data_IF_044065188948
#
_entry.id   IF_044065188948
#
_cell.length_a   1.000
_cell.length_b   1.000
_cell.length_c   1.000
_cell.angle_alpha   90.00
_cell.angle_beta   90.00
_cell.angle_gamma   90.00
#
_symmetry.space_group_name_H-M   'P 1'
#
loop_
_entity.id
_entity.type
_entity.pdbx_description
1 polymer ?
#
# COMPACT_ATOMS: atom_id res chain seq x y z
N UNK A 1 -4.81 -31.79 -2.48
CA UNK A 1 -3.58 -31.06 -1.16
C UNK A 1 -4.72 -30.05 -0.68
N UNK A 2 -4.25 -30.22 0.72
CA UNK A 2 -4.89 -29.28 1.57
C UNK A 2 -3.87 -28.26 1.97
N UNK A 3 -4.54 -26.42 1.77
CA UNK A 3 -3.79 -25.51 2.26
C UNK A 3 -4.41 -24.27 2.77
N UNK A 4 -3.66 -23.59 3.79
CA UNK A 4 -4.04 -22.60 4.11
C UNK A 4 -3.94 -21.41 3.68
N UNK A 5 -4.48 -20.24 3.03
CA UNK A 5 -4.21 -19.14 2.42
C UNK A 5 -4.68 -17.96 4.00
N UNK A 6 -3.87 -17.07 3.70
CA UNK A 6 -4.36 -15.81 4.59
C UNK A 6 -5.13 -14.92 3.91
N UNK A 7 -5.69 -14.08 4.37
CA UNK A 7 -7.22 -13.34 3.69
C UNK A 7 -6.82 -12.48 3.88
N UNK A 8 -6.62 -10.84 3.79
CA UNK A 8 -6.43 -9.94 3.63
C UNK A 8 -7.35 -8.74 3.34
N UNK A 9 -7.19 -7.46 4.20
CA UNK A 9 -8.16 -6.18 3.53
C UNK A 9 -7.48 -5.18 3.34
N UNK A 10 -7.20 -4.38 2.41
CA UNK A 10 -6.70 -2.79 2.77
C UNK A 10 -7.33 -2.04 3.45
N UNK A 11 -6.93 -1.43 4.39
CA UNK A 11 -7.50 -0.65 5.49
C UNK A 11 -7.85 0.47 5.29
N UNK A 12 -9.18 0.32 5.71
CA UNK A 12 -9.92 1.91 5.07
C UNK A 12 -10.59 1.76 3.28
N UNK A 13 -10.63 0.31 2.67
CA UNK A 13 -10.55 0.43 1.82
C UNK A 13 -12.17 -0.30 1.70
N UNK A 14 -13.05 -0.57 0.40
CA UNK A 14 -14.22 -1.16 -0.45
C UNK A 14 -13.65 -2.33 0.26
N UNK A 15 -14.72 -3.31 -0.04
CA UNK A 15 -14.71 -4.71 0.77
C UNK A 15 -13.64 -5.54 -0.29
N UNK A 16 -12.59 -5.29 -1.13
CA UNK A 16 -11.92 -6.23 -1.62
C UNK A 16 -10.89 -6.55 -0.59
N UNK A 17 -10.73 -7.82 -1.13
CA UNK A 17 -9.69 -9.12 -0.26
C UNK A 17 -8.43 -9.54 -1.50
N UNK A 18 -7.60 -9.58 -0.55
CA UNK A 18 -6.52 -9.99 -0.97
C UNK A 18 -6.08 -11.52 -0.54
N UNK A 19 -5.57 -12.42 -1.45
CA UNK A 19 -5.63 -13.72 -0.70
C UNK A 19 -4.26 -14.13 -1.27
N UNK A 20 -3.55 -14.74 -0.25
CA UNK A 20 -2.58 -14.82 -0.06
C UNK A 20 -1.45 -16.70 0.50
N UNK A 21 -0.96 -16.76 -0.63
CA UNK A 21 -0.73 -18.12 -0.27
C UNK A 21 1.02 -17.94 0.43
N UNK A 22 1.61 -17.90 1.57
CA UNK A 22 2.74 -17.01 1.84
C UNK A 22 2.60 -16.15 2.05
N UNK A 23 3.99 -15.17 1.50
CA UNK A 23 3.92 -13.66 1.80
C UNK A 23 2.71 -13.18 0.71
N UNK A 24 1.49 -11.79 1.41
CA UNK A 24 0.64 -11.24 0.72
C UNK A 24 1.32 -10.27 -0.29
N UNK A 25 0.81 -10.47 -1.74
CA UNK A 25 1.09 -9.24 -2.44
C UNK A 25 0.52 -8.52 -2.23
N UNK A 26 0.98 -7.51 -1.67
CA UNK A 26 0.59 -6.10 -0.93
C UNK A 26 0.40 -4.96 -2.68
N UNK A 27 -0.53 -4.38 -3.00
CA UNK A 27 -0.64 -3.33 -3.78
C UNK A 27 0.05 -2.11 -3.36
N UNK A 28 0.69 -1.84 -4.38
CA UNK A 28 1.51 -0.58 -4.27
C UNK A 28 0.42 0.53 -4.58
N UNK A 29 0.28 1.88 -3.74
CA UNK A 29 -0.34 3.20 -3.69
C UNK A 29 0.81 4.05 -3.94
N UNK A 30 0.49 5.53 -5.00
CA UNK A 30 1.00 6.26 -5.29
C UNK A 30 1.14 7.33 -3.96
N UNK A 31 1.81 7.94 -3.16
CA UNK A 31 1.22 9.31 -2.46
C UNK A 31 2.39 9.62 -2.65
N UNK A 32 2.22 11.51 -1.73
CA UNK A 32 3.00 12.55 -2.04
C UNK A 32 4.71 11.96 -0.55
N UNK A 33 5.68 11.97 -1.10
CA UNK A 33 6.81 11.67 -0.65
C UNK A 33 7.18 12.73 0.49
N UNK A 34 6.93 13.89 0.34
CA UNK A 34 6.97 15.26 1.26
C UNK A 34 5.71 16.42 0.90
N UNK A 35 4.77 15.68 2.17
CA UNK A 35 3.96 16.76 2.39
C UNK A 35 3.81 17.70 3.45
N UNK A 36 3.05 19.00 2.61
CA UNK A 36 2.90 20.12 3.66
C UNK A 36 4.12 20.50 4.43
N UNK A 37 4.39 19.85 6.36
CA UNK A 37 5.41 20.36 6.46
C UNK A 37 7.00 19.60 6.13
N UNK A 38 6.68 18.36 6.06
CA UNK A 38 7.84 17.81 5.32
C UNK A 38 8.39 18.22 4.18
N UNK A 39 7.99 18.77 3.74
CA UNK A 39 8.60 19.47 2.18
C UNK A 39 8.91 20.52 2.37
N UNK A 40 8.37 21.87 3.63
CA UNK A 40 8.97 22.80 4.05
C UNK A 40 10.41 22.46 4.54
N UNK A 41 10.46 21.77 5.58
CA UNK A 41 11.73 21.11 5.83
C UNK A 41 13.20 20.75 4.77
N UNK A 42 12.14 19.94 3.87
CA UNK A 42 13.10 19.56 2.61
C UNK A 42 13.63 20.81 2.30
N UNK A 43 12.65 21.84 1.66
CA UNK A 43 13.27 22.67 0.49
C UNK A 43 13.88 23.29 1.26
N UNK A 44 13.96 23.23 2.93
CA UNK A 44 14.98 24.45 3.78
C UNK A 44 16.51 23.73 3.66
N UNK A 45 16.49 22.39 3.89
CA UNK A 45 17.39 21.79 4.33
C UNK A 45 17.90 21.68 2.83
N UNK A 46 17.85 21.86 1.47
CA UNK A 46 17.84 21.64 0.28
C UNK A 46 18.85 22.91 0.04
N UNK A 47 18.18 24.00 0.47
CA UNK A 47 18.31 25.72 0.51
C UNK A 47 19.56 25.68 1.15
N UNK A 48 20.09 25.52 2.15
CA UNK A 48 20.52 26.05 3.55
C UNK A 48 21.70 25.13 3.99
N UNK A 49 21.37 24.06 3.64
CA UNK A 49 22.00 22.83 4.09
C UNK A 49 21.63 22.57 6.15
N UNK A 50 20.63 23.08 6.40
CA UNK A 50 20.40 22.99 7.49
C UNK A 50 19.28 22.14 7.76
N UNK A 51 19.33 20.96 8.56
CA UNK A 51 18.15 19.91 8.97
C UNK A 51 17.46 20.57 9.91
N UNK A 52 16.65 21.10 9.91
CA UNK A 52 15.31 21.34 10.62
C UNK A 52 15.02 19.80 11.58
N UNK A 53 14.74 20.27 12.70
CA UNK A 53 14.24 19.12 13.40
C UNK A 53 12.76 18.62 13.52
N UNK A 54 12.52 17.75 13.05
CA UNK A 54 11.26 16.97 12.44
C UNK A 54 10.36 16.73 13.76
N UNK A 55 10.35 17.30 15.02
CA UNK A 55 9.77 17.50 16.14
C UNK A 55 8.77 18.50 16.15
N UNK A 56 9.73 19.96 15.48
CA UNK A 56 8.94 21.43 15.24
C UNK A 56 7.84 21.17 14.60
N UNK A 57 6.91 22.08 15.43
CA UNK A 57 5.63 22.29 15.03
C UNK A 57 5.23 22.67 13.52
N UNK A 58 4.50 23.13 12.32
CA UNK A 58 4.07 23.79 11.40
C UNK A 58 3.87 24.95 11.48
N UNK A 59 3.68 25.93 12.76
CA UNK A 59 4.30 27.19 13.11
C UNK A 59 5.23 27.66 12.97
N UNK A 60 6.23 26.89 13.91
CA UNK A 60 7.61 26.79 14.21
C UNK A 60 8.50 26.91 12.47
N UNK A 61 7.80 25.86 12.16
CA UNK A 61 8.91 25.88 10.63
C UNK A 61 8.40 27.06 9.85
N UNK A 62 7.14 27.57 9.62
CA UNK A 62 6.28 28.73 9.24
C UNK A 62 7.47 30.14 9.76
N UNK A 63 7.69 29.81 10.68
CA UNK A 63 7.83 31.07 11.37
C UNK A 63 9.35 31.20 11.27
N UNK A 64 10.30 30.25 11.49
CA UNK A 64 11.62 30.22 10.42
C UNK A 64 11.63 30.83 9.14
N UNK A 65 10.63 30.27 8.10
CA UNK A 65 10.50 30.62 6.85
C UNK A 65 10.28 32.38 6.90
N UNK A 66 9.18 32.91 7.79
CA UNK A 66 9.14 34.16 7.34
C UNK A 66 10.54 34.54 8.17
N UNK A 67 11.36 34.77 9.21
CA UNK A 67 12.52 35.51 9.65
C UNK A 67 13.60 35.01 8.61
N UNK A 68 13.61 34.27 7.99
CA UNK A 68 15.02 33.59 7.04
C UNK A 68 14.83 33.73 5.86
N UNK A 69 13.81 33.70 5.56
CA UNK A 69 13.62 33.51 4.62
C UNK A 69 12.88 33.90 2.71
N UNK A 70 11.87 34.71 3.70
CA UNK A 70 10.72 35.57 3.12
C UNK A 70 11.29 36.99 2.63
N UNK A 71 11.25 37.64 1.57
CA UNK A 71 11.43 38.90 1.26
C UNK A 71 13.15 39.04 1.17
N UNK A 72 13.83 37.62 0.86
CA UNK A 72 15.37 37.58 0.69
C UNK A 72 15.65 37.30 -0.27
N UNK A 73 16.91 36.92 -1.35
CA UNK A 73 17.03 36.87 -2.55
C UNK A 73 16.65 35.20 -2.67
N UNK A 74 16.40 34.64 -1.28
CA UNK A 74 16.33 32.98 -1.61
C UNK A 74 15.01 32.98 -1.49
N UNK A 75 13.92 33.62 -1.48
CA UNK A 75 12.40 33.40 -1.64
C UNK A 75 12.07 32.55 -3.13
N UNK A 76 12.83 32.86 -3.41
CA UNK A 76 12.04 32.19 -4.85
C UNK A 76 12.15 30.96 -5.42
N UNK A 77 14.13 30.60 -4.38
CA UNK A 77 14.20 29.27 -4.83
C UNK A 77 14.18 28.19 -3.96
N UNK A 78 13.51 28.89 -2.32
CA UNK A 78 12.64 28.05 -1.54
C UNK A 78 11.42 27.70 -1.93
N UNK A 79 10.70 28.52 -2.98
CA UNK A 79 9.75 28.61 -3.54
C UNK A 79 9.65 26.89 -4.49
N UNK A 80 10.85 27.54 -5.27
CA UNK A 80 11.11 26.38 -6.37
C UNK A 80 11.15 24.78 -6.19
N UNK A 81 12.19 24.98 -4.76
CA UNK A 81 12.72 23.89 -4.11
C UNK A 81 10.88 22.61 -3.22
N UNK A 82 10.44 23.50 -2.53
CA UNK A 82 9.21 23.61 -2.14
C UNK A 82 7.94 23.06 -3.07
N UNK A 83 7.54 23.34 -4.52
CA UNK A 83 6.97 22.86 -5.16
C UNK A 83 7.41 21.54 -6.02
N UNK A 84 8.96 21.64 -5.49
CA UNK A 84 9.74 20.18 -6.63
C UNK A 84 9.11 19.16 -5.34
N UNK A 85 9.69 19.39 -4.00
CA UNK A 85 9.53 18.35 -3.08
C UNK A 85 7.69 17.86 -2.73
N UNK A 86 6.98 18.81 -3.08
CA UNK A 86 5.57 18.71 -2.51
C UNK A 86 4.82 18.17 -3.72
N UNK A 87 5.59 17.93 -4.95
CA UNK A 87 4.91 17.17 -5.62
C UNK A 87 5.83 15.94 -6.29
N UNK A 88 6.70 15.87 -5.47
CA UNK A 88 7.62 14.04 -5.50
C UNK A 88 6.57 13.42 -5.00
N UNK A 89 6.42 12.22 -5.87
CA UNK A 89 5.62 10.81 -5.53
C UNK A 89 6.67 10.15 -4.99
N UNK A 90 6.07 8.83 -4.44
CA UNK A 90 6.40 7.65 -4.16
C UNK A 90 5.39 6.22 -4.37
N UNK A 91 6.22 5.56 -4.28
CA UNK A 91 5.04 3.94 -4.25
C UNK A 91 5.62 3.54 -2.98
N UNK A 92 4.36 3.62 -2.00
CA UNK A 92 4.23 2.89 -0.83
C UNK A 92 3.28 1.61 -1.06
N UNK A 93 4.47 0.26 -0.16
CA UNK A 93 2.93 -0.70 0.12
C UNK A 93 1.25 -0.01 0.85
N UNK A 94 0.61 -0.66 0.32
CA UNK A 94 -0.91 -0.30 1.08
C UNK A 94 -1.25 -1.09 1.81
N UNK A 95 -1.46 -0.54 3.56
CA UNK A 95 -1.35 -1.44 4.96
C UNK A 95 -2.59 -2.35 4.80
N UNK A 96 -2.14 -3.17 4.73
CA UNK A 96 -3.00 -4.65 4.69
C UNK A 96 -3.64 -5.22 6.09
N UNK A 97 -4.31 -5.66 6.58
CA UNK A 97 -5.02 -6.33 7.58
C UNK A 97 -5.44 -8.05 7.31
N UNK A 98 -4.75 -8.77 8.41
CA UNK A 98 -4.88 -10.14 7.89
C UNK A 98 -6.21 -9.97 8.72
N UNK A 99 -7.46 -10.93 8.06
CA UNK A 99 -8.81 -10.81 8.68
C UNK A 99 -8.97 -12.48 9.29
N UNK A 100 -8.73 -12.94 8.17
CA UNK A 100 -8.95 -14.70 8.51
C UNK A 100 -8.39 -15.65 7.64
N UNK A 101 -7.96 -16.68 7.97
CA UNK A 101 -7.71 -18.01 7.14
C UNK A 101 -8.77 -18.52 6.65
N UNK A 102 -7.80 -19.34 4.73
CA UNK A 102 -9.36 -20.19 4.47
C UNK A 102 -8.15 -21.21 3.72
N UNK A 103 -8.56 -22.47 4.44
CA UNK A 103 -8.58 -23.67 3.95
C UNK A 103 -8.90 -24.11 2.94
N UNK A 104 -8.62 -24.47 2.12
CA UNK A 104 -8.84 -25.10 0.39
C UNK A 104 -8.50 -26.20 0.51
N UNK A 105 -9.53 -27.41 -0.30
CA UNK A 105 -9.03 -28.67 -0.43
C UNK A 105 -9.12 -28.47 -2.23
N UNK A 106 -7.47 -29.02 -2.73
CA UNK A 106 -8.05 -28.66 -4.06
C UNK A 106 -7.33 -30.01 -5.01
N UNK A 107 -7.49 -30.18 -6.06
CA UNK A 107 -6.92 -31.42 -6.98
C UNK A 107 -5.36 -30.42 -7.66
N UNK A 108 -4.59 -31.64 -6.90
CA UNK A 108 -3.00 -31.15 -6.86
C UNK A 108 -2.22 -31.38 -8.39
N UNK A 109 -3.24 -32.29 -8.98
CA UNK A 109 -2.56 -32.45 -10.52
C UNK A 109 -3.23 -31.18 -11.42
N UNK A 110 -4.00 -30.39 -11.42
CA UNK A 110 -4.71 -29.31 -11.81
C UNK A 110 -4.10 -28.25 -11.78
N UNK A 111 -3.14 -27.57 -10.72
CA UNK A 111 -2.53 -26.32 -10.02
C UNK A 111 -1.91 -26.38 -8.98
N UNK A 112 -0.77 -25.35 -8.87
CA UNK A 112 -0.41 -25.19 -7.75
C UNK A 112 -1.02 -24.05 -6.45
N UNK A 113 -0.69 -24.55 -5.41
CA UNK A 113 -1.07 -23.63 -4.69
C UNK A 113 -1.33 -21.93 -4.75
N UNK A 114 -0.03 -21.82 -5.61
CA UNK A 114 1.08 -20.30 -5.85
C UNK A 114 -0.07 -19.88 -7.16
N UNK A 115 -0.71 -20.69 -7.66
CA UNK A 115 -1.33 -20.57 -8.91
C UNK A 115 -2.67 -19.26 -9.19
N UNK A 116 -1.76 -18.27 -9.74
CA UNK A 116 -3.07 -16.94 -9.44
C UNK A 116 -4.70 -17.42 -10.25
N UNK A 117 -4.78 -18.57 -10.93
CA UNK A 117 -6.13 -18.99 -11.38
C UNK A 117 -6.71 -19.71 -10.50
N UNK A 118 -5.87 -20.10 -9.41
CA UNK A 118 -6.68 -20.99 -7.90
C UNK A 118 -7.15 -19.46 -7.31
N UNK A 119 -6.07 -18.77 -7.09
CA UNK A 119 -6.05 -17.60 -5.69
C UNK A 119 -7.35 -16.67 -6.40
N UNK A 120 -7.66 -16.55 -7.67
CA UNK A 120 -9.17 -15.89 -8.16
C UNK A 120 -10.25 -17.12 -7.44
N UNK A 121 -9.99 -18.22 -8.11
CA UNK A 121 -11.15 -19.13 -8.18
C UNK A 121 -11.32 -19.44 -6.15
N UNK A 122 -10.96 -19.04 -5.59
CA UNK A 122 -10.91 -19.10 -3.67
C UNK A 122 -11.29 -17.24 -3.65
N UNK A 123 -10.88 -16.92 -4.28
CA UNK A 123 -12.10 -15.40 -4.27
C UNK A 123 -12.88 -15.62 -5.04
N UNK A 124 -13.64 -15.48 -5.57
CA UNK A 124 -14.83 -16.14 -5.89
C UNK A 124 -15.55 -16.85 -5.06
N UNK A 125 -15.02 -18.16 -4.64
CA UNK A 125 -16.04 -18.87 -3.96
C UNK A 125 -16.26 -18.05 -2.36
N UNK A 126 -15.31 -16.90 -1.92
CA UNK A 126 -15.61 -16.36 -0.78
C UNK A 126 -16.66 -15.38 -0.84
N UNK A 127 -17.23 -14.74 -1.96
CA UNK A 127 -18.08 -13.75 -2.71
C UNK A 127 -19.10 -14.64 -3.14
N UNK A 128 -19.23 -15.78 -2.38
CA UNK A 128 -20.31 -16.94 -2.76
C UNK A 128 -20.12 -16.50 -4.57
N UNK A 129 -19.50 -16.57 -4.94
CA UNK A 129 -19.56 -16.71 -6.70
C UNK A 129 -18.75 -17.56 -7.36
N UNK A 130 -18.55 -19.13 -7.10
CA UNK A 130 -17.75 -19.99 -7.81
C UNK A 130 -18.07 -19.71 -8.83
N UNK A 131 -17.09 -20.05 -9.63
CA UNK A 131 -16.88 -20.32 -11.16
C UNK A 131 -16.20 -21.95 -11.48
N UNK A 132 -16.56 -22.32 -12.38
CA UNK A 132 -16.30 -23.63 -13.20
C UNK A 132 -15.05 -23.42 -13.47
N UNK A 133 -14.82 -22.68 -14.73
CA UNK A 133 -13.55 -22.30 -15.40
C UNK A 133 -12.87 -20.96 -15.25
N UNK A 134 -11.83 -20.74 -15.19
CA UNK A 134 -11.33 -19.50 -15.09
C UNK A 134 -9.80 -19.71 -15.91
N UNK A 135 -9.38 -18.62 -16.74
CA UNK A 135 -8.33 -18.86 -17.91
C UNK A 135 -7.73 -20.01 -18.31
N UNK A 136 -8.64 -21.03 -18.43
CA UNK A 136 -9.00 -22.74 -18.91
C UNK A 136 -7.78 -23.44 -17.97
N UNK A 137 -7.79 -23.05 -16.50
CA UNK A 137 -8.25 -23.86 -15.51
C UNK A 137 -9.95 -24.41 -15.29
N UNK A 138 -9.72 -25.65 -15.05
CA UNK A 138 -11.44 -25.82 -14.49
C UNK A 138 -11.15 -26.03 -12.90
N UNK A 139 -12.47 -25.84 -12.62
CA UNK A 139 -12.49 -25.42 -11.09
C UNK A 139 -11.51 -26.48 -10.23
N UNK A 140 -10.33 -26.67 -9.61
CA UNK A 140 -9.59 -27.84 -8.89
C UNK A 140 -10.67 -28.15 -7.35
N UNK A 141 -11.10 -26.69 -7.16
CA UNK A 141 -11.76 -27.19 -5.59
C UNK A 141 -12.56 -27.80 -5.09
N UNK A 142 -12.32 -28.74 -3.88
CA UNK A 142 -12.37 -29.56 -4.19
C UNK A 142 -13.53 -29.51 -2.65
N UNK A 143 -12.91 -28.62 -1.71
CA UNK A 143 -13.51 -28.00 -0.39
C UNK A 143 -12.74 -27.31 -0.12
N UNK A 144 -13.63 -25.81 0.89
CA UNK A 144 -13.38 -24.48 1.61
C UNK A 144 -14.22 -23.87 2.81
N UNK A 145 -13.02 -23.92 3.50
CA UNK A 145 -13.63 -23.86 4.76
C UNK A 145 -13.21 -22.14 5.28
N UNK A 146 -13.76 -21.60 5.79
CA UNK A 146 -13.28 -19.77 6.86
C UNK A 146 -13.22 -20.46 7.99
N UNK A 147 -11.45 -20.41 8.91
CA UNK A 147 -10.99 -20.10 9.96
C UNK A 147 -11.11 -18.71 10.45
N UNK A 148 -11.70 -18.96 11.69
CA UNK A 148 -12.00 -17.52 12.21
C UNK A 148 -10.40 -17.35 13.16
N UNK A 149 -9.86 -16.48 13.62
CA UNK A 149 -8.38 -16.23 13.77
C UNK A 149 -8.81 -16.48 15.76
#
# INVERSE_FOLDING_TARGET
>A
MEVKYRVYKIAGSKPELIIAYGEPHVPMRTRRKYAGKKAKIKAIEQLTGNVLDAHLSTSEINAYIGQYIFGTSQWAEYHRLFEYFASELEQVPEPVELKFHVIVEFDEAMCRPDDERLIYMVKQALGNSPIDIYRGLQNPIISFYICEN
#
